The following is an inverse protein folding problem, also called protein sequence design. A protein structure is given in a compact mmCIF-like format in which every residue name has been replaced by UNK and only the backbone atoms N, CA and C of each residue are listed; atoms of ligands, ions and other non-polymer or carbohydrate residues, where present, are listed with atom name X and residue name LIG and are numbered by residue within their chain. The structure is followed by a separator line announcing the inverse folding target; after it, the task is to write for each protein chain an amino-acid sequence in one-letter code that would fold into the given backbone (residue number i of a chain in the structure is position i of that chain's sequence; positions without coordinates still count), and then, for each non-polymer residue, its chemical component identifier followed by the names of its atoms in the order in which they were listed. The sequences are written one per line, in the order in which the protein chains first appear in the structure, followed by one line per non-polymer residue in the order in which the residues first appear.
data_IF_929653961252
#
_entry.id   IF_929653961252
#
_cell.length_a   1.000
_cell.length_b   1.000
_cell.length_c   1.000
_cell.angle_alpha   90.00
_cell.angle_beta   90.00
_cell.angle_gamma   90.00
#
_symmetry.space_group_name_H-M   'P 1'
#
loop_
_entity.id
_entity.type
_entity.pdbx_description
1 polymer ?
#
# COMPACT_ATOMS: atom_id res chain seq x y z
N UNK A 1 -35.40 -13.75 -61.29
CA UNK A 1 -34.68 -14.72 -60.68
C UNK A 1 -34.95 -14.53 -59.07
N UNK A 2 -35.71 -15.12 -58.20
CA UNK A 2 -35.99 -14.92 -56.89
C UNK A 2 -35.00 -15.63 -55.71
N UNK A 3 -34.03 -14.52 -55.43
CA UNK A 3 -33.09 -15.31 -54.17
C UNK A 3 -33.89 -16.11 -53.65
N UNK A 4 -33.28 -16.79 -52.87
CA UNK A 4 -33.84 -18.36 -51.74
C UNK A 4 -32.70 -17.77 -50.71
N UNK A 5 -33.55 -16.94 -50.05
CA UNK A 5 -33.31 -16.40 -48.45
C UNK A 5 -33.27 -17.39 -47.68
N UNK A 6 -33.77 -18.34 -47.90
CA UNK A 6 -34.39 -19.53 -46.78
C UNK A 6 -32.85 -20.33 -46.87
N UNK A 7 -31.97 -20.60 -47.46
CA UNK A 7 -30.88 -21.49 -48.22
C UNK A 7 -29.69 -20.64 -47.83
N UNK A 8 -29.72 -19.46 -47.44
CA UNK A 8 -28.76 -18.14 -47.25
C UNK A 8 -28.50 -18.55 -45.70
N UNK A 9 -29.79 -18.09 -45.11
CA UNK A 9 -29.80 -18.40 -43.48
C UNK A 9 -29.22 -19.76 -42.85
N UNK A 10 -29.99 -20.35 -43.14
CA UNK A 10 -30.06 -22.09 -42.91
C UNK A 10 -27.41 -21.83 -42.82
N UNK A 11 -27.23 -20.91 -44.23
CA UNK A 11 -25.76 -21.21 -43.54
C UNK A 11 -25.00 -20.75 -42.95
N UNK A 12 -25.81 -19.52 -42.31
CA UNK A 12 -24.93 -18.77 -41.17
C UNK A 12 -25.41 -19.66 -39.62
N UNK A 13 -26.78 -20.15 -39.67
CA UNK A 13 -26.96 -20.52 -38.12
C UNK A 13 -25.90 -22.12 -38.08
N UNK A 14 -25.61 -22.57 -39.10
CA UNK A 14 -24.62 -23.65 -38.65
C UNK A 14 -23.29 -23.15 -38.47
N UNK A 15 -23.02 -21.88 -38.43
CA UNK A 15 -21.42 -21.43 -38.30
C UNK A 15 -21.14 -20.90 -36.58
N UNK A 16 -21.39 -21.71 -35.81
CA UNK A 16 -21.02 -21.34 -34.66
C UNK A 16 -19.65 -21.77 -34.65
N UNK A 17 -19.03 -20.39 -33.87
CA UNK A 17 -17.57 -20.76 -34.09
C UNK A 17 -16.91 -21.61 -32.83
N UNK A 18 -16.70 -23.04 -32.93
CA UNK A 18 -15.80 -23.36 -31.62
C UNK A 18 -14.60 -22.77 -31.34
N UNK A 19 -14.89 -21.79 -30.29
CA UNK A 19 -13.87 -20.68 -29.97
C UNK A 19 -12.86 -21.42 -28.96
N UNK A 20 -11.32 -21.63 -29.55
CA UNK A 20 -10.92 -22.62 -28.30
C UNK A 20 -10.47 -21.88 -27.01
N UNK A 21 -11.17 -22.91 -26.12
CA UNK A 21 -11.28 -21.60 -25.01
C UNK A 21 -9.80 -21.18 -23.97
N UNK A 22 -8.91 -23.15 -24.71
CA UNK A 22 -7.40 -23.31 -24.54
C UNK A 22 -6.89 -21.92 -24.14
N UNK A 23 -6.10 -21.29 -25.19
CA UNK A 23 -5.55 -20.60 -25.46
C UNK A 23 -5.87 -19.12 -24.97
N UNK A 24 -7.19 -18.87 -25.36
CA UNK A 24 -7.75 -17.30 -25.19
C UNK A 24 -7.95 -17.51 -23.00
N UNK A 25 -7.87 -18.32 -22.26
CA UNK A 25 -7.84 -18.45 -20.98
C UNK A 25 -6.24 -18.11 -20.83
N UNK A 26 -5.55 -18.27 -21.38
CA UNK A 26 -3.68 -18.13 -21.52
C UNK A 26 -3.50 -16.87 -21.33
N UNK A 27 -4.19 -16.18 -22.79
CA UNK A 27 -4.40 -14.65 -22.91
C UNK A 27 -4.69 -13.47 -21.87
N UNK A 28 -5.79 -14.46 -21.06
CA UNK A 28 -6.29 -13.68 -20.26
C UNK A 28 -5.65 -13.98 -18.87
N UNK A 29 -5.52 -15.03 -18.36
CA UNK A 29 -4.39 -14.98 -17.25
C UNK A 29 -2.95 -14.12 -17.06
N UNK A 30 -2.98 -14.36 -18.53
CA UNK A 30 -1.42 -13.77 -18.33
C UNK A 30 -1.75 -11.95 -18.42
N UNK A 31 -2.51 -11.38 -18.74
CA UNK A 31 -3.05 -9.94 -18.92
C UNK A 31 -3.64 -9.80 -17.45
N UNK A 32 -4.25 -10.75 -16.47
CA UNK A 32 -4.60 -10.72 -15.28
C UNK A 32 -3.39 -10.55 -14.27
N UNK A 33 -2.40 -11.65 -14.70
CA UNK A 33 -0.79 -10.96 -13.97
C UNK A 33 -0.09 -10.14 -14.33
N UNK A 34 -0.22 -9.79 -15.36
CA UNK A 34 0.30 -8.47 -15.61
C UNK A 34 -0.16 -7.06 -14.85
N UNK A 35 -1.67 -6.86 -15.10
CA UNK A 35 -2.39 -6.10 -13.95
C UNK A 35 -2.12 -6.03 -12.84
N UNK A 36 -2.08 -7.36 -12.39
CA UNK A 36 -1.64 -7.13 -10.54
C UNK A 36 -0.18 -6.80 -10.01
N UNK A 37 0.39 -7.00 -11.32
CA UNK A 37 2.27 -7.16 -10.85
C UNK A 37 2.89 -5.44 -11.29
N UNK A 38 1.58 -4.97 -12.01
CA UNK A 38 1.85 -3.40 -12.52
C UNK A 38 0.90 -2.48 -11.29
N UNK A 39 -0.42 -3.01 -10.83
CA UNK A 39 -0.79 -2.47 -9.87
C UNK A 39 0.18 -2.28 -8.35
N UNK A 40 0.68 -3.41 -8.34
CA UNK A 40 1.50 -3.57 -6.81
C UNK A 40 2.65 -2.81 -6.70
N UNK A 41 3.20 -2.34 -8.03
CA UNK A 41 4.47 -1.13 -8.17
C UNK A 41 4.17 0.47 -8.08
N UNK A 42 2.52 0.71 -8.53
CA UNK A 42 1.89 1.89 -8.67
C UNK A 42 1.50 2.19 -7.15
N UNK A 43 2.26 3.38 -6.31
CA UNK A 43 1.88 3.62 -4.97
C UNK A 43 0.32 4.29 -5.64
N UNK A 44 -1.03 3.90 -4.83
CA UNK A 44 -2.02 4.13 -5.00
C UNK A 44 -2.19 5.62 -4.67
N UNK A 45 -2.16 6.30 -5.88
CA UNK A 45 -2.73 7.69 -5.64
C UNK A 45 -4.51 7.50 -5.16
N UNK A 46 -4.41 6.99 -3.79
CA UNK A 46 -5.96 7.43 -3.46
C UNK A 46 -5.70 7.22 -1.96
N UNK A 47 -5.58 8.19 -1.33
CA UNK A 47 -6.07 8.18 0.27
C UNK A 47 -7.16 7.85 0.52
N UNK A 48 -7.01 6.68 0.86
CA UNK A 48 -8.48 5.91 1.39
C UNK A 48 -8.06 4.93 2.17
N UNK A 49 -8.05 4.77 3.56
CA UNK A 49 -7.74 3.90 4.57
C UNK A 49 -8.28 2.70 4.51
N UNK A 50 -8.21 1.53 4.44
CA UNK A 50 -8.96 0.29 4.49
C UNK A 50 -8.44 -0.52 5.42
N UNK A 51 -8.85 -1.14 6.54
CA UNK A 51 -8.39 -1.79 7.61
C UNK A 51 -7.61 -3.03 7.63
N UNK A 52 -7.28 -3.77 6.45
CA UNK A 52 -6.87 -5.16 6.00
C UNK A 52 -5.31 -4.80 5.58
N UNK A 53 -4.83 -3.68 6.20
CA UNK A 53 -3.10 -3.59 5.78
C UNK A 53 -2.66 -3.13 7.20
N UNK A 54 -2.52 -4.34 8.02
CA UNK A 54 -1.73 -4.73 9.43
C UNK A 54 -0.82 -5.42 8.74
N UNK A 55 0.50 -4.77 8.01
CA UNK A 55 1.49 -4.64 8.15
C UNK A 55 2.65 -3.49 8.02
N UNK A 56 3.32 -3.92 9.48
CA UNK A 56 3.83 -2.90 9.89
C UNK A 56 5.35 -2.85 9.16
N UNK A 57 5.39 -3.46 7.45
CA UNK A 57 6.46 -3.79 6.82
C UNK A 57 7.08 -2.69 6.24
N UNK A 58 8.39 -2.50 6.90
CA UNK A 58 8.75 -0.68 6.80
C UNK A 58 8.77 -0.37 5.02
N UNK A 59 7.66 0.45 4.52
CA UNK A 59 8.39 0.83 3.31
C UNK A 59 9.40 2.36 3.25
N UNK A 60 10.53 1.73 2.83
CA UNK A 60 11.68 2.91 2.77
C UNK A 60 12.42 2.01 1.31
N UNK A 61 12.36 2.92 0.13
CA UNK A 61 13.27 2.63 -0.89
C UNK A 61 14.73 2.80 -0.33
N UNK A 62 15.86 2.02 -0.83
CA UNK A 62 16.81 1.71 -0.37
C UNK A 62 17.27 2.86 -0.57
N UNK A 63 18.48 3.64 0.69
CA UNK A 63 18.66 4.92 0.68
C UNK A 63 18.82 5.27 1.97
N UNK A 64 19.83 6.19 2.37
CA UNK A 64 20.33 6.16 3.46
C UNK A 64 19.87 7.03 4.69
N UNK A 65 18.18 7.26 4.86
CA UNK A 65 17.48 7.59 5.51
C UNK A 65 17.62 7.29 6.99
N UNK A 66 18.32 8.35 7.74
CA UNK A 66 17.68 8.31 9.52
C UNK A 66 16.82 8.40 9.89
N UNK A 67 15.67 8.70 8.96
CA UNK A 67 14.39 8.58 9.77
C UNK A 67 13.25 7.42 8.69
N UNK A 68 12.62 6.51 9.31
CA UNK A 68 11.42 6.15 8.69
C UNK A 68 10.15 6.37 9.09
N UNK A 69 9.36 6.22 8.07
CA UNK A 69 7.79 6.78 8.00
C UNK A 69 7.07 6.15 8.91
N UNK A 70 6.72 6.35 9.88
CA UNK A 70 5.53 5.21 11.00
C UNK A 70 4.61 5.50 10.99
N UNK A 71 3.52 5.29 10.26
CA UNK A 71 1.58 5.37 9.93
C UNK A 71 1.17 4.60 11.26
N UNK A 72 0.20 5.03 12.15
CA UNK A 72 -0.53 5.40 12.60
C UNK A 72 -1.94 5.30 12.21
N UNK A 73 -3.21 4.46 12.65
CA UNK A 73 -4.36 4.94 12.26
C UNK A 73 -4.71 6.05 13.26
N UNK A 74 -5.75 6.90 13.20
CA UNK A 74 -5.84 7.79 14.30
C UNK A 74 -4.66 8.29 14.91
N UNK A 75 -3.47 8.34 14.29
CA UNK A 75 -2.40 9.10 15.28
C UNK A 75 -2.77 10.26 15.65
N UNK A 76 -2.65 10.76 16.91
CA UNK A 76 -2.95 11.66 17.46
C UNK A 76 -2.00 12.15 18.62
N UNK A 77 -1.50 11.16 19.39
CA UNK A 77 -0.80 11.22 20.20
C UNK A 77 1.27 10.88 20.03
N UNK A 78 2.24 11.00 20.01
CA UNK A 78 3.59 10.79 20.47
C UNK A 78 4.13 11.45 21.48
N UNK A 79 4.80 10.43 22.44
CA UNK A 79 5.87 10.71 23.34
C UNK A 79 6.76 10.07 23.45
N UNK A 80 8.08 10.70 23.45
CA UNK A 80 9.56 10.20 23.82
C UNK A 80 10.21 10.31 24.65
N UNK A 81 10.53 9.15 25.49
CA UNK A 81 11.15 9.50 26.89
C UNK A 81 10.11 10.22 27.87
N UNK A 82 8.85 9.87 27.69
CA UNK A 82 8.08 10.90 28.61
C UNK A 82 7.51 11.96 27.79
N UNK A 83 8.23 12.29 27.10
CA UNK A 83 8.19 13.97 26.30
C UNK A 83 7.07 14.14 25.33
N UNK A 84 6.05 14.87 25.17
CA UNK A 84 5.21 14.97 24.06
C UNK A 84 6.12 15.76 22.95
N UNK A 85 5.42 14.92 21.87
CA UNK A 85 6.39 14.71 20.59
C UNK A 85 5.55 15.14 19.67
N UNK A 86 3.83 15.18 19.77
CA UNK A 86 2.61 15.02 19.17
C UNK A 86 2.50 16.51 18.12
N UNK A 87 3.28 17.49 18.38
CA UNK A 87 3.48 18.27 17.22
C UNK A 87 3.74 17.83 15.97
N UNK A 88 4.97 17.04 16.08
CA UNK A 88 5.63 16.56 15.11
C UNK A 88 4.25 15.53 14.05
N UNK A 89 3.40 15.40 14.28
CA UNK A 89 2.85 13.75 13.65
C UNK A 89 1.49 15.11 12.74
N UNK A 90 2.04 14.54 11.36
CA UNK A 90 1.53 14.85 9.80
C UNK A 90 1.00 13.98 9.57
N UNK A 91 -0.33 13.94 8.91
CA UNK A 91 -1.08 12.89 8.36
C UNK A 91 -1.50 11.60 8.90
N UNK A 92 -1.49 11.81 9.97
CA UNK A 92 -1.86 10.66 10.82
C UNK A 92 0.05 9.37 10.93
N UNK A 93 0.73 10.54 10.48
CA UNK A 93 2.30 10.04 10.48
C UNK A 93 3.44 10.76 11.24
N UNK A 94 4.47 9.64 11.74
CA UNK A 94 5.66 10.58 12.30
C UNK A 94 6.79 9.87 11.93
N UNK A 95 7.91 10.69 11.76
CA UNK A 95 9.17 10.26 11.00
C UNK A 95 10.10 9.56 12.73
N UNK A 96 10.06 8.82 12.52
CA UNK A 96 11.22 7.78 13.53
C UNK A 96 12.79 7.73 13.29
N UNK A 97 13.71 8.38 13.97
CA UNK A 97 14.91 7.59 13.71
C UNK A 97 15.60 6.09 14.00
N UNK A 98 16.07 6.04 12.55
CA UNK A 98 16.48 4.28 12.62
C UNK A 98 17.23 3.62 13.90
N UNK A 99 18.28 4.63 14.55
CA UNK A 99 18.68 4.36 15.90
C UNK A 99 17.67 3.77 16.77
N UNK A 100 16.28 4.77 16.73
CA UNK A 100 15.98 4.50 17.62
C UNK A 100 14.98 3.22 17.57
N UNK A 101 14.57 2.90 16.13
CA UNK A 101 14.12 0.88 16.13
C UNK A 101 14.89 0.25 16.18
N UNK A 102 16.11 0.32 15.97
CA UNK A 102 17.21 -0.55 16.76
C UNK A 102 17.33 -1.04 17.55
N UNK A 103 17.79 0.42 18.64
CA UNK A 103 18.45 -0.01 20.06
C UNK A 103 17.46 0.89 20.23
N UNK A 104 16.48 1.22 20.52
CA UNK A 104 14.88 1.91 20.96
C UNK A 104 13.96 0.90 21.45
N UNK A 105 13.03 1.20 21.74
CA UNK A 105 11.52 0.64 22.19
C UNK A 105 10.21 1.38 21.54
N UNK A 106 9.44 0.89 21.08
CA UNK A 106 8.37 1.44 19.84
C UNK A 106 7.03 0.89 20.36
N UNK A 107 6.58 1.58 21.20
CA UNK A 107 4.90 1.18 21.49
C UNK A 107 4.14 1.70 21.22
N UNK A 108 2.70 0.78 19.93
CA UNK A 108 1.87 1.66 19.68
C UNK A 108 0.42 1.18 20.10
N UNK A 109 -0.55 1.91 20.62
CA UNK A 109 -1.68 1.32 20.94
C UNK A 109 -2.74 1.84 19.87
N UNK A 110 -2.83 1.21 18.52
CA UNK A 110 -3.77 1.67 17.64
C UNK A 110 -5.13 1.62 18.48
N UNK A 111 -5.71 1.77 19.19
CA UNK A 111 -7.27 1.69 20.04
C UNK A 111 -6.91 3.11 20.30
N UNK A 112 -5.99 3.97 21.11
CA UNK A 112 -6.16 5.29 21.83
C UNK A 112 -4.96 6.43 20.14
N UNK A 113 -4.55 5.34 19.63
CA UNK A 113 -4.00 6.15 18.25
C UNK A 113 -2.91 7.04 19.04
N UNK A 114 -1.84 6.06 19.68
CA UNK A 114 -0.99 6.98 20.28
C UNK A 114 0.27 5.72 20.51
N UNK A 115 1.27 6.43 20.42
CA UNK A 115 3.08 6.14 20.14
C UNK A 115 3.79 6.57 21.13
N UNK A 116 4.33 5.61 22.17
CA UNK A 116 5.49 5.71 23.18
C UNK A 116 6.68 4.91 22.34
N UNK A 117 7.74 6.26 22.35
CA UNK A 117 9.06 5.73 22.15
C UNK A 117 9.59 5.93 23.32
N UNK A 118 10.71 4.87 23.27
CA UNK A 118 11.48 4.83 24.28
C UNK A 118 13.07 4.64 23.43
N UNK A 119 13.82 5.91 23.93
CA UNK A 119 15.15 6.51 22.89
C UNK A 119 16.00 6.51 23.55
N UNK A 120 16.88 6.27 23.31
CA UNK A 120 18.86 6.52 24.21
C UNK A 120 19.01 7.84 24.32
N UNK A 121 19.57 7.85 24.97
CA UNK A 121 19.41 9.39 25.61
C UNK A 121 20.22 10.43 24.74
N UNK A 122 21.17 9.75 24.04
CA UNK A 122 22.13 10.68 22.88
C UNK A 122 20.87 10.88 22.00
N UNK A 123 19.66 10.60 21.62
CA UNK A 123 18.75 10.61 20.21
C UNK A 123 17.51 11.08 20.48
N UNK A 124 16.97 11.62 22.39
CA UNK A 124 16.14 12.03 22.80
C UNK A 124 15.20 13.53 21.74
N UNK A 125 16.23 13.82 21.75
CA UNK A 125 15.88 15.23 20.65
C UNK A 125 15.57 15.07 19.20
N UNK A 126 16.24 14.41 18.87
CA UNK A 126 16.47 14.03 17.53
C UNK A 126 15.75 12.86 17.07
N UNK A 127 15.12 11.98 17.72
CA UNK A 127 14.03 10.45 18.04
C UNK A 127 12.87 10.68 16.59
N UNK A 128 12.24 12.32 17.01
CA UNK A 128 11.31 12.07 15.61
C UNK A 128 11.41 13.28 15.17
N UNK A 129 10.95 13.12 14.32
CA UNK A 129 10.34 14.76 13.13
C UNK A 129 9.49 14.82 12.47
N UNK A 130 9.16 15.68 12.02
CA UNK A 130 7.57 15.88 11.44
C UNK A 130 8.20 15.07 9.66
N UNK A 131 7.01 14.42 9.59
CA UNK A 131 7.23 13.57 7.70
C UNK A 131 7.42 14.59 6.98
N UNK A 132 8.97 14.16 6.45
CA UNK A 132 8.99 15.57 5.11
C UNK A 132 8.08 15.09 3.81
N UNK A 133 7.61 15.47 3.67
CA UNK A 133 6.43 15.81 2.17
C UNK A 133 7.57 15.89 1.17
N UNK A 134 8.23 14.57 0.42
CA UNK A 134 8.37 14.38 -1.06
C UNK A 134 7.86 13.87 -1.87
#
# INVERSE_FOLDING_TARGET
MTIDTKRFKNKIDQKTPNINLVPLLDVIFTIMIFLLVMLSQQPSVDQNYTPEQISAKPTSQSGTSEYYLMPLNGLHKVTVNGVDKSEYIRSGAIAVHTRVMDEGQIVMDSKTGSITITSPAELEEVAVRAPSTS
#
